data_IF_133290136066
#
_entry.id   IF_133290136066
#
_cell.length_a   1.000
_cell.length_b   1.000
_cell.length_c   1.000
_cell.angle_alpha   90.00
_cell.angle_beta   90.00
_cell.angle_gamma   90.00
#
_symmetry.space_group_name_H-M   'P 1'
#
loop_
_entity.id
_entity.type
_entity.pdbx_description
1 polymer ?
#
# COMPACT_ATOMS: atom_id res chain seq x y z
N UNK A 1 21.96 4.75 -4.83
CA UNK A 1 20.65 4.14 -4.15
C UNK A 1 19.15 3.58 -4.93
N UNK A 2 19.05 2.78 -5.13
CA UNK A 2 17.62 2.32 -5.45
C UNK A 2 16.59 2.85 -4.24
N UNK A 3 15.60 3.77 -4.61
CA UNK A 3 14.80 3.54 -3.22
C UNK A 3 14.14 2.34 -2.76
N UNK A 4 14.55 1.92 -1.39
CA UNK A 4 13.73 0.55 -1.07
C UNK A 4 12.09 0.41 -1.69
N UNK A 5 12.46 -0.36 -2.44
CA UNK A 5 11.26 -0.63 -3.36
C UNK A 5 9.73 -0.66 -2.39
N UNK A 6 9.17 0.09 -2.48
CA UNK A 6 7.84 0.11 -1.05
C UNK A 6 7.28 -1.37 -0.98
N UNK A 7 7.00 -1.97 0.11
CA UNK A 7 6.56 -3.08 0.75
C UNK A 7 5.04 -3.45 0.09
N UNK A 8 4.96 -4.28 -1.21
CA UNK A 8 3.94 -3.71 -1.51
C UNK A 8 2.63 -5.19 -1.04
N UNK A 9 1.92 -5.41 -0.62
CA UNK A 9 1.32 -5.97 0.72
C UNK A 9 -0.46 -6.16 -0.04
N UNK A 10 -1.23 -7.10 0.09
CA UNK A 10 -2.82 -7.33 0.42
C UNK A 10 -3.13 -6.34 0.64
N UNK A 11 -4.01 -5.70 0.22
CA UNK A 11 -4.68 -4.03 1.40
C UNK A 11 -5.39 -4.65 2.60
N UNK A 12 -5.89 -5.46 2.96
CA UNK A 12 -6.73 -5.95 4.05
C UNK A 12 -5.28 -6.12 5.35
N UNK A 13 -3.99 -6.63 4.91
CA UNK A 13 -2.98 -6.92 5.44
C UNK A 13 -2.35 -5.64 5.80
N UNK A 14 -1.83 -4.45 5.15
CA UNK A 14 -2.07 -3.00 4.57
C UNK A 14 -2.38 -2.80 5.94
N UNK A 15 -3.93 -2.65 5.80
CA UNK A 15 -4.69 -1.67 6.94
C UNK A 15 -4.33 -2.07 8.36
N UNK A 16 -4.23 -3.20 8.27
CA UNK A 16 -4.32 -3.74 9.95
C UNK A 16 -2.85 -3.68 10.63
N UNK A 17 -2.17 -2.89 9.32
CA UNK A 17 -0.37 -2.81 10.02
C UNK A 17 -0.73 -1.25 10.36
N UNK A 18 -1.83 -0.52 10.13
CA UNK A 18 -2.10 0.74 10.30
C UNK A 18 -2.65 1.48 11.34
N UNK A 19 -2.22 2.46 12.28
CA UNK A 19 -3.31 2.67 13.26
C UNK A 19 -4.65 3.23 12.77
N UNK A 20 -5.88 2.50 13.55
CA UNK A 20 -7.20 2.51 13.73
C UNK A 20 -7.76 1.77 12.57
N UNK A 21 -6.73 0.64 12.14
CA UNK A 21 -7.30 0.04 10.67
C UNK A 21 -7.08 0.66 9.55
N UNK A 22 -5.91 1.84 9.56
CA UNK A 22 -5.92 2.82 8.37
C UNK A 22 -7.16 3.43 7.79
N UNK A 23 -8.04 4.01 8.80
CA UNK A 23 -9.29 4.81 8.61
C UNK A 23 -8.50 6.19 8.53
N UNK A 24 -8.86 6.72 7.39
CA UNK A 24 -8.17 8.05 7.08
C UNK A 24 -6.83 7.99 6.34
N UNK A 25 -6.09 6.58 6.24
CA UNK A 25 -5.11 6.75 5.25
C UNK A 25 -5.46 6.60 4.04
N UNK A 26 -4.56 7.41 3.07
CA UNK A 26 -4.34 7.29 1.90
C UNK A 26 -3.51 5.91 0.81
N UNK A 27 -4.27 5.38 0.63
CA UNK A 27 -3.53 3.65 -0.51
C UNK A 27 -4.02 3.67 -1.75
N UNK A 28 -3.22 3.69 -2.33
CA UNK A 28 -2.64 3.02 -3.44
C UNK A 28 -2.30 1.87 -4.29
N UNK A 29 -2.71 1.69 -5.84
CA UNK A 29 -2.23 0.34 -5.92
C UNK A 29 -0.85 0.26 -6.26
N UNK A 30 -0.08 -0.99 -6.00
CA UNK A 30 1.44 -0.45 -6.70
C UNK A 30 1.78 -0.46 -8.18
N UNK A 31 0.93 -1.28 -8.83
CA UNK A 31 1.39 -0.98 -10.02
C UNK A 31 0.56 0.45 -11.03
N UNK A 32 0.10 1.15 -10.04
CA UNK A 32 0.04 2.66 -10.38
C UNK A 32 0.87 3.60 -10.93
N UNK A 33 2.16 2.91 -9.46
CA UNK A 33 3.50 3.48 -9.71
C UNK A 33 4.50 2.67 -10.93
N UNK A 34 3.89 1.37 -11.06
CA UNK A 34 5.06 0.56 -11.94
C UNK A 34 4.42 1.32 -13.59
N UNK A 35 2.97 1.75 -13.73
CA UNK A 35 2.39 2.29 -14.54
C UNK A 35 2.84 3.71 -15.20
N UNK A 36 3.54 4.48 -14.15
CA UNK A 36 3.90 6.08 -13.83
C UNK A 36 2.94 7.09 -13.64
N UNK A 37 1.68 6.27 -13.32
CA UNK A 37 0.36 7.11 -12.71
C UNK A 37 1.43 7.73 -11.68
N UNK A 38 0.57 9.28 -11.21
CA UNK A 38 1.57 9.98 -10.07
C UNK A 38 0.41 9.65 -9.32
N UNK A 39 0.99 8.89 -8.00
CA UNK A 39 1.08 8.37 -6.75
C UNK A 39 1.77 9.23 -5.62
N UNK A 40 1.10 9.55 -4.69
CA UNK A 40 1.82 9.71 -3.86
C UNK A 40 2.84 9.15 -2.78
N UNK A 41 3.68 9.73 -3.29
CA UNK A 41 4.96 8.86 -3.12
C UNK A 41 5.82 9.69 -2.16
N UNK A 42 6.54 9.85 -0.94
CA UNK A 42 7.33 10.83 -0.27
C UNK A 42 8.18 12.00 -0.94
N UNK A 43 8.21 11.90 -2.34
CA UNK A 43 9.64 12.65 -2.85
C UNK A 43 9.52 13.79 -3.94
N UNK A 44 7.95 13.96 -3.86
CA UNK A 44 7.02 15.01 -4.89
C UNK A 44 6.30 16.34 -3.85
N UNK A 45 6.55 16.84 -2.97
CA UNK A 45 6.13 18.09 -2.94
C UNK A 45 4.80 18.31 -4.30
N UNK A 46 5.14 18.50 -5.03
CA UNK A 46 4.49 19.00 -6.56
C UNK A 46 3.28 17.81 -7.07
N UNK A 47 3.16 16.81 -6.54
CA UNK A 47 2.05 15.85 -7.27
C UNK A 47 1.43 15.74 -6.77
N UNK A 48 1.28 16.30 -5.53
CA UNK A 48 -0.62 16.41 -4.83
C UNK A 48 -1.62 16.59 -5.60
N UNK A 49 -1.87 17.53 -6.18
CA UNK A 49 -2.58 18.32 -7.53
C UNK A 49 -3.17 17.04 -8.06
N UNK A 50 -2.11 16.09 -8.47
CA UNK A 50 -2.62 15.19 -9.97
C UNK A 50 -2.64 13.65 -9.51
N UNK A 51 -2.32 13.33 -8.01
CA UNK A 51 -2.57 12.26 -7.55
C UNK A 51 -3.05 11.26 -7.80
N UNK A 52 -3.59 9.83 -7.86
CA UNK A 52 -4.01 8.69 -7.76
C UNK A 52 -4.08 8.10 -6.38
N UNK A 53 -5.07 8.16 -5.63
CA UNK A 53 -5.43 7.54 -4.46
C UNK A 53 -6.21 7.10 -3.78
N UNK A 54 -6.98 6.05 -2.68
CA UNK A 54 -7.96 6.11 -2.05
C UNK A 54 -8.05 6.71 -1.23
N UNK A 55 -8.48 7.36 -0.02
CA UNK A 55 -8.80 7.44 1.11
C UNK A 55 -9.65 6.67 1.49
N UNK A 56 -9.08 5.85 2.40
CA UNK A 56 -9.87 4.88 3.26
C UNK A 56 -10.68 5.37 4.22
N UNK A 57 -12.25 5.59 4.54
CA UNK A 57 -12.90 5.81 5.46
C UNK A 57 -14.15 4.91 6.10
N UNK A 58 -13.72 3.49 5.58
CA UNK A 58 -14.54 2.08 6.44
C UNK A 58 -13.69 1.21 6.16
N UNK A 59 -13.62 0.35 6.90
CA UNK A 59 -12.33 -0.62 7.40
C UNK A 59 -13.36 -1.82 7.92
N UNK A 60 -13.80 -2.69 7.02
CA UNK A 60 -14.23 -4.24 7.93
C UNK A 60 -12.85 -5.47 7.56
N UNK A 61 -12.12 -5.22 8.37
CA UNK A 61 -11.12 -6.72 8.75
C UNK A 61 -11.91 -7.71 9.88
N UNK A 62 -11.32 -8.95 9.52
CA UNK A 62 -11.68 -10.36 10.04
C UNK A 62 -10.36 -10.80 10.32
N UNK A 63 -9.73 -11.39 10.79
CA UNK A 63 -8.84 -12.19 11.19
C UNK A 63 -9.58 -13.57 11.11
N UNK A 64 -8.93 -14.21 10.14
CA UNK A 64 -9.59 -15.96 10.01
C UNK A 64 -8.48 -16.42 11.33
N UNK A 65 -8.86 -17.51 11.84
CA UNK A 65 -8.18 -18.58 12.82
C UNK A 65 -7.27 -19.10 12.23
N UNK A 66 -6.65 -18.80 11.10
CA UNK A 66 -5.48 -19.32 10.47
C UNK A 66 -4.44 -17.72 10.48
N UNK A 67 -4.84 -17.28 11.25
CA UNK A 67 -3.67 -15.85 11.36
C UNK A 67 -4.00 -14.57 9.95
N UNK A 68 -4.75 -15.27 9.39
CA UNK A 68 -4.81 -14.76 8.22
C UNK A 68 -5.59 -13.14 7.86
N UNK A 69 -5.29 -11.80 7.83
CA UNK A 69 -6.29 -10.92 7.86
C UNK A 69 -7.15 -10.78 6.49
N UNK A 70 -8.73 -11.20 6.55
CA UNK A 70 -9.57 -10.82 5.60
C UNK A 70 -10.08 -9.57 5.63
N UNK A 71 -10.78 -8.65 4.81
CA UNK A 71 -11.63 -8.02 4.85
C UNK A 71 -12.06 -7.12 3.69
N UNK A 72 -12.85 -6.11 3.88
CA UNK A 72 -13.78 -5.09 2.75
C UNK A 72 -13.16 -3.47 3.49
N UNK A 73 -12.22 -3.09 2.41
CA UNK A 73 -12.10 -2.00 2.80
C UNK A 73 -13.29 -0.90 1.70
N UNK A 74 -13.72 0.37 2.44
CA UNK A 74 -14.49 1.14 1.69
C UNK A 74 -13.46 2.47 1.64
N UNK A 75 -13.68 3.33 0.72
CA UNK A 75 -12.76 4.78 0.50
C UNK A 75 -13.53 5.88 -0.65
N UNK A 76 -12.84 6.49 -0.69
CA UNK A 76 -13.31 7.75 -1.78
C UNK A 76 -12.28 7.77 -2.63
N UNK A 77 -12.23 7.67 -4.02
CA UNK A 77 -11.45 7.57 -5.12
C UNK A 77 -10.96 8.84 -5.24
N UNK A 78 -9.39 9.37 -5.37
CA UNK A 78 -9.45 10.80 -5.70
C UNK A 78 -8.50 9.66 -7.45
N UNK A 79 -8.95 10.50 -8.72
CA UNK A 79 -8.50 10.16 -9.75
C UNK A 79 -7.60 11.48 -10.54
N UNK A 80 -5.95 11.84 -10.18
CA UNK A 80 -5.61 12.25 -11.26
C UNK A 80 -6.21 13.75 -10.01
N UNK A 81 -6.16 13.95 -8.99
CA UNK A 81 -6.93 15.01 -8.43
C UNK A 81 -8.11 15.31 -8.59
N UNK A 82 -8.89 14.64 -9.21
CA UNK A 82 -10.55 14.47 -8.99
C UNK A 82 -11.11 13.40 -8.38
N UNK A 83 -11.81 13.94 -7.55
CA UNK A 83 -12.88 13.15 -6.85
C UNK A 83 -13.87 12.51 -7.79
N UNK A 84 -13.14 10.79 -7.67
CA UNK A 84 -14.30 10.09 -8.73
C UNK A 84 -15.60 9.48 -7.90
N UNK A 85 -15.47 9.34 -6.67
CA UNK A 85 -16.52 8.54 -5.85
C UNK A 85 -17.74 9.97 -5.88
N UNK A 86 -18.96 9.70 -6.39
CA UNK A 86 -19.81 10.40 -6.11
C UNK A 86 -20.42 10.33 -4.72
N UNK A 87 -20.60 9.36 -3.86
CA UNK A 87 -20.84 8.86 -2.67
C UNK A 87 -19.89 9.60 -1.92
N UNK A 88 -20.84 8.98 -0.21
CA UNK A 88 -19.62 9.32 0.62
C UNK A 88 -18.46 8.37 0.74
N UNK A 89 -18.65 6.78 0.13
CA UNK A 89 -17.51 6.24 -0.03
C UNK A 89 -17.82 4.79 -0.71
N UNK A 90 -17.02 4.27 -1.45
CA UNK A 90 -17.04 2.74 -2.26
C UNK A 90 -16.23 2.12 -1.82
N UNK A 91 -17.06 0.71 -2.41
CA UNK A 91 -15.75 -0.67 -1.89
C UNK A 91 -14.76 -0.52 -2.77
N UNK A 92 -13.72 -0.73 -2.13
CA UNK A 92 -12.45 -0.72 -2.69
C UNK A 92 -12.11 -2.26 -2.74
N UNK A 93 -12.34 -2.11 -4.49
CA UNK A 93 -12.42 -3.93 -5.25
C UNK A 93 -10.74 -3.63 -5.53
N UNK A 94 -10.64 -5.73 -5.25
CA UNK A 94 -9.11 -5.98 -5.66
C UNK A 94 -8.27 -6.05 -4.48
N UNK A 95 -8.95 -6.07 -3.51
CA UNK A 95 -8.07 -5.74 -2.00
C UNK A 95 -7.41 -6.87 -1.81
N UNK A 96 -7.60 -8.02 -2.29
CA UNK A 96 -7.03 -9.05 -2.01
C UNK A 96 -6.32 -10.03 -3.86
N UNK A 97 -6.71 -9.03 -4.71
CA UNK A 97 -5.86 -9.65 -5.67
C UNK A 97 -4.54 -8.63 -6.12
N UNK A 98 -4.98 -7.33 -6.30
CA UNK A 98 -3.95 -6.33 -6.23
C UNK A 98 -2.49 -6.06 -5.06
N UNK A 99 -1.78 -5.84 -5.28
CA UNK A 99 -0.38 -5.41 -4.39
C UNK A 99 -1.33 -3.30 -3.71
N UNK A 100 -0.50 -3.36 -2.66
CA UNK A 100 -1.24 -1.88 -2.31
C UNK A 100 -0.30 -1.49 -1.45
N UNK A 101 0.36 0.18 -1.44
CA UNK A 101 0.61 0.80 -0.89
C UNK A 101 0.47 1.89 -0.04
N UNK A 102 0.37 2.47 1.35
CA UNK A 102 0.08 3.69 1.85
C UNK A 102 1.07 4.51 1.00
N UNK A 103 0.55 6.21 1.56
CA UNK A 103 1.45 7.41 1.51
C UNK A 103 2.14 7.79 2.67
N UNK A 104 1.76 6.72 4.18
CA UNK A 104 2.42 6.64 4.98
C UNK A 104 2.51 5.18 5.30
N UNK A 105 4.09 4.95 4.83
CA UNK A 105 4.17 3.45 5.13
C UNK A 105 4.69 3.20 6.59
N UNK A 106 3.55 1.97 7.50
CA UNK A 106 4.00 1.74 8.61
C UNK A 106 5.19 1.05 8.69
N UNK A 107 6.04 1.66 9.74
CA UNK A 107 7.36 1.00 10.30
C UNK A 107 7.79 -0.11 9.88
N UNK A 108 6.81 -0.67 10.26
CA UNK A 108 7.02 -2.54 10.24
C UNK A 108 6.93 -3.32 8.92
N UNK A 109 6.53 -2.46 7.93
CA UNK A 109 6.45 -2.77 6.82
C UNK A 109 7.72 -2.48 6.14
N UNK A 110 8.66 -0.92 6.45
CA UNK A 110 9.68 -0.79 6.72
C UNK A 110 10.61 -1.59 6.89
N UNK A 111 10.88 -2.56 8.33
CA UNK A 111 11.65 -3.45 8.86
C UNK A 111 11.20 -4.79 8.43
N UNK A 112 10.33 -4.91 7.72
CA UNK A 112 9.97 -6.68 6.95
C UNK A 112 11.05 -6.22 5.72
N UNK A 113 10.75 -4.89 4.73
CA UNK A 113 11.26 -4.54 3.86
C UNK A 113 13.24 -5.08 3.44
N UNK A 114 13.43 -4.41 4.64
CA UNK A 114 14.71 -4.88 5.17
C UNK A 114 15.48 -6.06 5.68
N UNK A 115 14.35 -6.34 6.52
CA UNK A 115 14.98 -7.84 6.39
C UNK A 115 14.83 -8.63 5.20
N UNK A 116 13.98 -8.08 4.35
CA UNK A 116 14.18 -9.37 2.64
C UNK A 116 14.83 -9.00 1.59
N UNK A 117 15.30 -7.50 1.98
CA UNK A 117 16.47 -7.02 1.33
C UNK A 117 17.74 -8.01 1.45
N UNK A 118 17.93 -7.66 3.37
CA UNK A 118 19.20 -8.09 3.92
C UNK A 118 19.33 -10.17 3.74
N UNK A 119 18.15 -10.32 3.53
CA UNK A 119 18.39 -11.79 3.42
C UNK A 119 19.04 -12.11 1.25
N UNK A 120 18.09 -11.39 0.75
CA UNK A 120 18.34 -11.26 -0.53
C UNK A 120 19.88 -10.86 -0.91
N UNK A 121 20.32 -9.77 -0.32
CA UNK A 121 22.17 -9.66 -0.48
C UNK A 121 22.75 -11.05 0.29
N UNK A 122 22.47 -11.31 1.42
CA UNK A 122 22.83 -12.62 1.77
C UNK A 122 23.00 -13.63 1.01
N UNK A 123 21.54 -13.98 0.31
CA UNK A 123 21.38 -15.00 -0.58
C UNK A 123 22.66 -15.02 -2.22
N UNK A 124 22.89 -13.57 -2.48
CA UNK A 124 23.03 -13.10 -3.64
C UNK A 124 24.42 -13.28 -3.21
N UNK A 125 25.29 -13.24 -2.22
CA UNK A 125 26.95 -12.94 -1.60
C UNK A 125 26.94 -14.66 -1.53
N UNK A 126 26.13 -15.40 -1.33
CA UNK A 126 26.50 -16.78 -0.56
C UNK A 126 26.75 -17.37 -2.47
N UNK A 127 25.60 -16.99 -3.52
CA UNK A 127 25.45 -17.35 -4.41
C UNK A 127 27.33 -17.58 -5.36
N UNK A 128 27.74 -16.22 -5.20
CA UNK A 128 28.71 -15.37 -6.09
C UNK A 128 30.46 -16.29 -5.03
N UNK A 129 29.94 -16.92 -4.09
CA UNK A 129 31.23 -17.91 -3.35
C UNK A 129 31.26 -19.35 -3.80
N UNK A 130 30.31 -19.13 -4.28
CA UNK A 130 30.38 -21.02 -5.00
C UNK A 130 30.84 -20.70 -6.78
#
# INVERSE_FOLDING_TARGET
>A
MPAPRAVSVPLPRLLSLLPNDGVGARVYAARWAAKGLPVPTSTAEQQEASSCYWDVKKVRLAVTEAGHVRGRAYGVLNWKGKRVTEGEYEPIRGGLKYLWQAAQVPPVLVEEAKAIEARRTAAAAAAESA
#
